data_IF_036949172925
#
_entry.id   IF_036949172925
#
_cell.length_a   1.000
_cell.length_b   1.000
_cell.length_c   1.000
_cell.angle_alpha   90.00
_cell.angle_beta   90.00
_cell.angle_gamma   90.00
#
_symmetry.space_group_name_H-M   'P 1'
#
loop_
_entity.id
_entity.type
_entity.pdbx_description
1 polymer ?
#
# COMPACT_ATOMS: atom_id res chain seq x y z
N UNK A 1 6.82 16.44 35.73
CA UNK A 1 6.86 15.11 35.10
C UNK A 1 5.48 15.08 34.77
N UNK A 2 5.47 15.63 33.46
CA UNK A 2 4.28 15.47 32.51
C UNK A 2 3.28 13.85 31.97
N UNK A 3 2.78 13.55 32.59
CA UNK A 3 1.96 12.07 32.21
C UNK A 3 0.78 12.29 31.34
N UNK A 4 1.32 11.78 29.88
CA UNK A 4 0.57 11.83 28.63
C UNK A 4 -0.42 10.68 29.20
N UNK A 5 -1.47 10.84 29.29
CA UNK A 5 -2.72 10.06 29.40
C UNK A 5 -2.95 9.86 27.17
N UNK A 6 -2.52 8.34 26.93
CA UNK A 6 -2.83 8.23 25.27
C UNK A 6 -3.98 7.82 25.35
N UNK A 7 -5.38 9.36 24.95
CA UNK A 7 -6.41 8.78 24.08
C UNK A 7 -6.50 8.42 23.26
N UNK A 8 -6.31 6.98 23.52
CA UNK A 8 -6.81 5.69 22.51
C UNK A 8 -7.25 6.04 21.37
N UNK A 9 -6.40 6.76 20.36
CA UNK A 9 -6.86 6.97 18.89
C UNK A 9 -7.26 5.73 17.84
N UNK A 10 -8.24 5.38 18.01
CA UNK A 10 -8.50 3.67 17.27
C UNK A 10 -7.63 3.99 15.96
N UNK A 11 -6.70 3.62 15.74
CA UNK A 11 -5.66 3.96 14.45
C UNK A 11 -6.59 2.67 13.43
N UNK A 12 -7.24 3.13 12.21
CA UNK A 12 -7.98 2.24 11.11
C UNK A 12 -6.44 1.11 10.68
N UNK A 13 -6.98 -0.06 10.98
CA UNK A 13 -5.71 -0.93 10.94
C UNK A 13 -6.47 -2.27 9.79
N UNK A 14 -5.97 -2.51 8.91
CA UNK A 14 -6.37 -3.40 7.98
C UNK A 14 -5.84 -5.08 7.89
N UNK A 15 -6.71 -6.06 7.74
CA UNK A 15 -6.69 -7.26 7.60
C UNK A 15 -6.68 -8.12 6.12
N UNK A 16 -5.54 -8.14 5.72
CA UNK A 16 -5.59 -9.06 4.39
C UNK A 16 -5.38 -10.74 4.26
N UNK A 17 -6.34 -11.41 3.24
CA UNK A 17 -5.83 -12.69 3.56
C UNK A 17 -5.83 -13.23 1.53
N UNK A 18 -4.78 -13.86 1.28
CA UNK A 18 -5.17 -14.27 -0.16
C UNK A 18 -4.10 -15.50 -0.64
N UNK A 19 -5.10 -16.04 -1.15
CA UNK A 19 -4.43 -17.50 -1.53
C UNK A 19 -3.91 -17.01 -3.04
N UNK A 20 -2.15 -17.19 -3.07
CA UNK A 20 -1.43 -17.50 -4.37
C UNK A 20 -2.08 -18.92 -5.34
N UNK A 21 -2.52 -18.95 -6.01
CA UNK A 21 -2.83 -20.47 -6.61
C UNK A 21 -1.49 -20.97 -7.55
N UNK A 22 -0.65 -19.95 -7.81
CA UNK A 22 0.60 -19.56 -8.82
C UNK A 22 2.02 -19.56 -7.84
N UNK A 23 3.20 -19.87 -8.39
CA UNK A 23 4.07 -19.06 -7.86
C UNK A 23 4.39 -17.58 -8.87
N UNK A 24 4.70 -16.68 -8.03
CA UNK A 24 4.99 -15.26 -7.86
C UNK A 24 6.56 -15.16 -8.06
N UNK A 25 7.41 -15.33 -8.86
CA UNK A 25 8.93 -15.65 -9.06
C UNK A 25 9.35 -14.18 -9.34
N UNK A 26 10.86 -14.23 -9.56
CA UNK A 26 11.35 -12.99 -9.90
C UNK A 26 11.43 -12.44 -11.22
N UNK A 27 11.99 -11.39 -11.17
CA UNK A 27 11.92 -10.18 -12.12
C UNK A 27 11.27 -9.79 -13.42
N UNK A 28 10.14 -10.78 -13.71
CA UNK A 28 8.99 -10.51 -14.83
C UNK A 28 7.81 -9.95 -14.00
N UNK A 29 7.59 -9.35 -13.25
CA UNK A 29 6.86 -8.94 -12.52
C UNK A 29 6.60 -7.45 -11.72
N UNK A 30 5.74 -6.84 -12.47
CA UNK A 30 5.45 -5.39 -12.18
C UNK A 30 4.59 -4.93 -11.68
N UNK A 31 4.35 -3.72 -10.92
CA UNK A 31 3.76 -3.08 -9.87
C UNK A 31 3.68 -2.04 -10.44
N UNK A 32 2.32 -1.53 -10.90
CA UNK A 32 1.87 -0.05 -11.49
C UNK A 32 0.79 -0.06 -10.36
N UNK A 33 0.58 1.44 -9.85
CA UNK A 33 -0.06 2.36 -8.88
C UNK A 33 -0.78 3.76 -10.08
N UNK A 34 -1.52 3.81 -10.22
CA UNK A 34 -2.70 5.15 -10.82
C UNK A 34 -3.33 5.59 -9.53
N UNK A 35 -2.68 6.97 -9.61
CA UNK A 35 -3.68 7.88 -8.30
C UNK A 35 -4.45 8.84 -8.99
N UNK A 36 -5.19 9.13 -8.57
CA UNK A 36 -6.81 9.52 -8.39
C UNK A 36 -6.90 10.55 -7.59
N UNK A 37 -7.71 11.61 -7.67
CA UNK A 37 -8.05 12.57 -6.25
C UNK A 37 -9.20 12.99 -6.88
N UNK A 38 -10.11 12.82 -5.69
CA UNK A 38 -11.76 13.25 -5.85
C UNK A 38 -11.57 14.95 -6.30
N UNK A 39 -12.33 15.39 -7.31
CA UNK A 39 -12.59 16.59 -7.82
C UNK A 39 -14.29 17.13 -8.20
N UNK A 40 -14.96 17.35 -7.01
CA UNK A 40 -16.29 17.44 -7.34
C UNK A 40 -16.71 16.34 -7.01
N UNK A 41 -17.26 15.34 -7.93
CA UNK A 41 -17.83 14.09 -7.45
C UNK A 41 -17.41 12.82 -8.28
N UNK A 42 -16.28 13.52 -8.95
CA UNK A 42 -15.42 12.37 -10.05
C UNK A 42 -13.78 12.26 -9.75
N UNK A 43 -13.65 11.22 -9.53
CA UNK A 43 -12.31 10.67 -9.20
C UNK A 43 -11.23 10.78 -10.79
N UNK A 44 -10.62 12.06 -10.66
CA UNK A 44 -9.88 12.42 -11.80
C UNK A 44 -7.99 12.15 -11.45
N UNK A 45 -7.58 12.13 -12.55
CA UNK A 45 -6.36 11.36 -12.52
C UNK A 45 -5.37 12.23 -11.82
N UNK A 46 -4.58 11.95 -10.95
CA UNK A 46 -3.54 12.87 -10.61
C UNK A 46 -2.07 13.25 -11.51
N UNK A 47 -2.31 12.47 -12.78
CA UNK A 47 -0.93 12.18 -13.65
C UNK A 47 0.33 11.07 -13.03
N UNK A 48 -0.16 11.28 -11.65
CA UNK A 48 0.98 10.49 -10.90
C UNK A 48 0.73 8.76 -11.59
N UNK A 49 2.01 8.33 -12.25
CA UNK A 49 1.50 6.87 -12.39
C UNK A 49 3.11 6.28 -11.95
N UNK A 50 2.87 5.26 -10.55
CA UNK A 50 4.51 4.91 -10.45
C UNK A 50 4.63 3.42 -10.56
N UNK A 51 5.30 2.99 -11.52
CA UNK A 51 5.18 1.72 -12.35
C UNK A 51 6.66 1.21 -11.96
N UNK A 52 7.03 0.14 -11.13
CA UNK A 52 8.45 -0.44 -10.97
C UNK A 52 8.23 -1.47 -10.85
N UNK A 53 9.59 -3.02 -10.88
CA UNK A 53 9.47 -4.32 -10.75
C UNK A 53 9.07 -4.13 -8.82
N UNK A 54 8.33 -5.64 -8.63
CA UNK A 54 7.68 -5.81 -7.24
C UNK A 54 8.53 -5.68 -6.25
N UNK A 55 10.18 -6.48 -6.36
CA UNK A 55 10.95 -7.17 -6.02
C UNK A 55 12.10 -5.85 -5.34
N UNK A 56 12.01 -4.70 -6.71
CA UNK A 56 12.52 -3.40 -6.63
C UNK A 56 11.78 -2.24 -5.61
N UNK A 57 10.83 -2.71 -5.38
CA UNK A 57 9.73 -1.77 -4.57
C UNK A 57 9.66 -2.37 -2.97
N UNK A 58 9.63 -3.95 -2.64
CA UNK A 58 10.24 -4.17 -0.90
C UNK A 58 11.55 -4.05 -1.01
N UNK A 59 12.48 -4.30 -1.79
CA UNK A 59 13.81 -3.56 -1.39
C UNK A 59 14.13 -2.34 -1.49
N UNK A 60 13.45 -1.25 -2.06
CA UNK A 60 13.25 0.11 -1.46
C UNK A 60 12.57 0.47 -0.27
N UNK A 61 12.47 -0.42 -0.23
CA UNK A 61 11.30 -0.18 1.23
C UNK A 61 10.23 1.21 1.01
N UNK A 62 9.76 1.34 -0.45
CA UNK A 62 8.89 2.35 -0.45
C UNK A 62 8.32 3.19 0.53
N UNK A 63 8.33 4.38 1.31
CA UNK A 63 7.39 4.07 2.26
C UNK A 63 7.25 3.29 3.81
N UNK A 64 8.11 3.02 3.68
CA UNK A 64 8.39 1.64 4.63
C UNK A 64 7.27 0.99 4.64
N UNK A 65 6.66 0.27 3.42
CA UNK A 65 5.87 -0.63 3.74
C UNK A 65 6.58 -2.24 3.86
N UNK A 66 7.60 -2.26 3.51
CA UNK A 66 8.26 -3.51 3.20
C UNK A 66 7.99 -3.71 5.14
N UNK A 67 8.52 -3.04 5.81
CA UNK A 67 8.56 -2.82 7.55
C UNK A 67 7.39 -3.12 8.10
N UNK A 68 6.10 -2.51 7.64
CA UNK A 68 4.89 -2.58 8.03
C UNK A 68 4.13 -3.84 7.50
N UNK A 69 4.67 -4.44 6.22
CA UNK A 69 4.31 -5.81 5.93
C UNK A 69 4.47 -7.10 7.04
N UNK A 70 5.82 -6.85 6.82
CA UNK A 70 6.92 -8.12 7.61
C UNK A 70 6.25 -8.14 8.96
N UNK A 71 6.18 -6.91 9.85
CA UNK A 71 5.45 -7.24 11.16
C UNK A 71 4.07 -7.80 11.22
N UNK A 72 3.15 -7.46 10.05
CA UNK A 72 1.67 -7.66 10.09
C UNK A 72 1.20 -9.19 9.45
N UNK A 73 2.31 -9.69 9.05
CA UNK A 73 1.67 -11.01 8.28
C UNK A 73 3.20 -12.09 8.00
N UNK A 74 3.04 -12.97 7.29
CA UNK A 74 3.46 -14.03 6.81
C UNK A 74 4.01 -14.00 5.44
N UNK A 75 4.25 -12.09 4.93
CA UNK A 75 4.81 -12.27 4.01
C UNK A 75 6.06 -11.35 4.16
N UNK A 76 7.40 -12.04 3.74
CA UNK A 76 9.24 -12.16 3.67
C UNK A 76 9.68 -11.05 2.19
N UNK A 77 9.82 -10.59 2.04
CA UNK A 77 10.63 -9.82 0.72
C UNK A 77 9.85 -10.22 -0.48
N UNK A 78 10.42 -10.59 -1.54
CA UNK A 78 10.08 -10.69 -2.71
C UNK A 78 10.15 -12.72 -3.33
N UNK A 79 9.48 -12.87 -4.28
CA UNK A 79 8.89 -13.98 -4.59
C UNK A 79 8.15 -14.58 -3.46
N UNK A 80 6.92 -15.07 -4.00
CA UNK A 80 5.50 -15.89 -3.36
C UNK A 80 5.37 -17.21 -4.19
N UNK A 81 5.79 -18.22 -3.46
CA UNK A 81 5.28 -18.98 -3.77
C UNK A 81 3.84 -18.94 -3.71
N UNK A 82 3.75 -20.65 -4.19
CA UNK A 82 1.79 -21.03 -4.09
C UNK A 82 1.63 -21.04 -2.70
N UNK A 83 0.33 -20.56 -2.45
CA UNK A 83 0.08 -20.46 -0.54
C UNK A 83 -0.94 -19.22 -0.42
N UNK A 84 -0.72 -19.35 0.80
CA UNK A 84 -1.97 -18.57 1.93
C UNK A 84 -1.12 -17.18 2.10
N UNK A 85 -1.02 -16.37 1.99
CA UNK A 85 -0.51 -14.76 2.79
C UNK A 85 -2.10 -14.28 3.88
N UNK A 86 -1.40 -13.47 4.35
CA UNK A 86 -2.24 -12.39 5.05
C UNK A 86 -1.03 -11.85 5.82
N UNK A 87 -2.01 -10.36 5.96
CA UNK A 87 -1.64 -9.30 6.69
C UNK A 87 -2.90 -9.41 7.96
N UNK A 88 -2.37 -9.11 8.97
CA UNK A 88 -3.32 -8.46 10.77
C UNK A 88 -3.00 -7.23 11.10
N UNK A 89 -3.93 -6.65 11.39
CA UNK A 89 -3.73 -5.06 11.81
C UNK A 89 -2.59 -5.00 11.13
N UNK A 90 -2.52 -4.33 9.51
CA UNK A 90 -1.53 -3.88 9.17
C UNK A 90 -2.17 -1.99 9.06
N UNK A 91 -1.18 -1.64 9.58
CA UNK A 91 -1.30 0.13 9.52
C UNK A 91 0.13 0.53 8.69
N UNK A 92 0.19 1.33 7.63
CA UNK A 92 1.04 1.74 7.11
C UNK A 92 1.60 3.02 7.78
N UNK A 93 3.20 2.69 8.07
CA UNK A 93 3.94 3.90 8.51
C UNK A 93 3.84 5.27 8.02
N UNK A 94 3.03 6.01 8.34
CA UNK A 94 2.71 7.26 7.42
C UNK A 94 3.99 8.55 7.95
N UNK A 95 4.83 7.85 8.52
CA UNK A 95 5.84 9.23 8.68
C UNK A 95 7.10 8.57 7.56
N UNK A 96 6.94 8.15 6.88
CA UNK A 96 8.01 7.78 5.56
C UNK A 96 7.15 7.99 4.57
N UNK A 97 5.84 8.41 4.47
CA UNK A 97 4.84 9.30 3.02
C UNK A 97 5.44 10.42 2.94
N UNK A 98 5.32 10.73 1.89
CA UNK A 98 6.06 12.71 1.28
C UNK A 98 4.77 13.32 2.13
N UNK A 99 5.86 14.45 2.72
CA UNK A 99 5.23 15.91 3.12
C UNK A 99 4.11 16.45 2.91
N UNK A 100 4.16 16.53 1.01
CA UNK A 100 3.47 17.44 1.15
C UNK A 100 2.69 16.30 -0.55
N UNK A 101 1.76 15.43 0.53
CA UNK A 101 0.58 15.01 -0.16
C UNK A 101 -0.56 16.09 0.03
N UNK A 102 -1.36 16.32 -0.93
CA UNK A 102 -2.42 17.70 -0.66
C UNK A 102 -3.31 16.70 -0.18
N UNK A 103 -4.27 17.79 0.67
CA UNK A 103 -5.37 17.11 1.33
C UNK A 103 -6.36 16.88 0.15
N UNK A 104 -7.23 15.98 0.72
CA UNK A 104 -8.58 15.61 0.14
C UNK A 104 -8.91 14.07 0.10
N UNK A 105 -9.64 13.23 -0.76
CA UNK A 105 -9.52 12.13 -0.91
C UNK A 105 -9.20 11.04 -2.42
N UNK A 106 -8.99 10.20 -2.07
CA UNK A 106 -7.68 9.61 -3.32
C UNK A 106 -8.42 8.33 -3.65
N UNK A 107 -8.16 8.09 -4.87
CA UNK A 107 -8.36 6.53 -4.99
C UNK A 107 -7.05 6.33 -5.90
N UNK A 108 -6.43 5.23 -5.42
CA UNK A 108 -5.11 3.56 -5.75
C UNK A 108 -5.95 3.09 -6.51
N UNK A 109 -5.47 3.25 -7.78
CA UNK A 109 -5.28 1.63 -8.57
C UNK A 109 -4.04 0.91 -8.78
N UNK A 110 -4.01 -0.18 -7.96
CA UNK A 110 -2.73 -1.29 -8.07
C UNK A 110 -2.85 -2.10 -9.02
N UNK A 111 -2.03 -2.28 -9.78
CA UNK A 111 -1.98 -3.68 -10.45
C UNK A 111 -0.97 -4.66 -10.62
N UNK A 112 -1.02 -5.59 -9.93
CA UNK A 112 0.54 -6.74 -10.57
C UNK A 112 -0.14 -7.16 -11.29
N UNK A 113 1.19 -7.57 -12.33
CA UNK A 113 1.01 -8.09 -13.82
C UNK A 113 2.79 -8.51 -14.17
N UNK A 114 2.39 -9.18 -15.16
CA UNK A 114 4.15 -9.86 -15.42
C UNK A 114 4.34 -9.24 -16.81
N UNK A 115 5.45 -9.57 -17.15
CA UNK A 115 6.45 -8.75 -18.13
C UNK A 115 5.21 -8.59 -19.61
N UNK A 116 5.15 -9.86 -19.77
CA UNK A 116 3.93 -10.07 -20.90
C UNK A 116 2.55 -9.44 -20.80
N UNK A 117 2.15 -8.65 -19.75
CA UNK A 117 1.15 -7.53 -19.45
C UNK A 117 0.04 -8.71 -19.11
N UNK A 118 0.22 -10.13 -18.65
CA UNK A 118 -1.05 -10.81 -18.00
C UNK A 118 -1.01 -10.32 -16.47
N UNK A 119 -2.40 -9.75 -16.38
CA UNK A 119 -2.63 -9.21 -14.94
C UNK A 119 -2.88 -10.66 -13.73
N UNK A 120 -1.94 -10.24 -12.77
CA UNK A 120 -2.43 -11.25 -11.58
C UNK A 120 -3.49 -11.10 -10.39
N UNK A 121 -3.18 -9.68 -10.08
CA UNK A 121 -4.04 -8.82 -9.25
C UNK A 121 -4.75 -7.65 -9.45
N UNK A 122 -5.47 -7.19 -8.88
CA UNK A 122 -5.59 -5.38 -9.27
C UNK A 122 -6.54 -5.18 -7.96
N UNK A 123 -6.41 -4.16 -7.34
CA UNK A 123 -6.30 -3.62 -6.17
C UNK A 123 -6.69 -2.47 -6.34
N UNK A 124 -8.01 -2.00 -5.44
CA UNK A 124 -8.61 -0.50 -5.84
C UNK A 124 -8.31 0.28 -4.32
N UNK A 125 -7.83 0.97 -4.03
CA UNK A 125 -7.97 1.93 -2.58
C UNK A 125 -8.44 2.97 -2.63
N UNK A 126 -9.04 3.08 -1.51
CA UNK A 126 -9.50 5.00 -1.00
C UNK A 126 -9.02 5.19 0.04
N UNK A 127 -8.42 6.09 0.31
CA UNK A 127 -8.26 6.85 1.27
C UNK A 127 -8.01 8.73 1.53
N UNK A 128 -8.23 9.11 2.47
CA UNK A 128 -8.67 10.42 2.66
C UNK A 128 -7.52 10.90 3.58
N UNK A 129 -7.06 12.27 2.96
CA UNK A 129 -5.79 12.64 3.56
C UNK A 129 -6.10 13.85 4.27
N UNK A 130 -6.65 13.96 5.10
CA UNK A 130 -7.17 14.98 6.32
C UNK A 130 -5.94 15.64 7.05
N UNK A 131 -5.93 17.28 7.65
CA UNK A 131 -4.88 17.37 8.94
C UNK A 131 -5.53 16.58 10.12
N UNK A 132 -3.95 16.30 10.84
CA UNK A 132 -4.32 15.34 11.94
C UNK A 132 -4.60 16.97 13.25
N UNK A 133 -5.64 17.13 13.52
CA UNK A 133 -6.09 18.07 14.68
C UNK A 133 -5.15 17.57 16.01
N UNK A 134 -3.63 18.01 15.83
CA UNK A 134 -2.97 18.01 16.95
C UNK A 134 -3.86 19.38 17.98
N UNK A 135 -4.71 19.19 19.15
CA UNK A 135 -4.43 20.01 20.19
C UNK A 135 -3.74 19.60 21.09
#
# INVERSE_FOLDING_TARGET
MAQFELTASTTPAMNVSVTLLQDVLDQKTMVRADFYKLWGMEYKTTGTIITMRLCKFFERNVFGIRDSIAKAGNIDGCNFPKGVYYLTNFVPYTDNFPKLIPLGSYKVISDLFREDGSQIIRLQWYATVQRLNRQ
#
